data_IF_350940875328
#
_entry.id   IF_350940875328
#
_cell.length_a   1.000
_cell.length_b   1.000
_cell.length_c   1.000
_cell.angle_alpha   90.00
_cell.angle_beta   90.00
_cell.angle_gamma   90.00
#
_symmetry.space_group_name_H-M   'P 1'
#
loop_
_entity.id
_entity.type
_entity.pdbx_description
1 polymer ?
#
# COMPACT_ATOMS: atom_id res chain seq x y z
N UNK A 1 9.38 7.33 33.08
CA UNK A 1 10.16 7.30 32.41
C UNK A 1 10.16 6.15 31.47
N UNK A 2 9.46 5.12 31.74
CA UNK A 2 9.47 4.05 31.26
C UNK A 2 8.32 3.85 29.83
N UNK A 3 7.25 4.84 30.55
CA UNK A 3 5.76 4.78 29.33
C UNK A 3 6.34 5.82 28.00
N UNK A 4 7.09 6.38 28.42
CA UNK A 4 7.54 7.61 27.65
C UNK A 4 8.58 6.77 26.50
N UNK A 5 9.86 6.09 27.27
CA UNK A 5 10.61 5.34 26.08
C UNK A 5 9.80 3.96 25.80
N UNK A 6 8.54 3.57 26.12
CA UNK A 6 7.98 2.36 25.33
C UNK A 6 7.50 3.11 24.35
N UNK A 7 6.85 4.36 24.09
CA UNK A 7 6.30 5.15 23.10
C UNK A 7 7.15 5.70 22.03
N UNK A 8 8.24 6.08 22.43
CA UNK A 8 9.75 6.03 21.56
C UNK A 8 9.88 4.97 21.25
N UNK A 9 10.07 3.82 21.32
CA UNK A 9 10.50 2.52 20.89
C UNK A 9 9.60 2.07 19.99
N UNK A 10 8.17 2.07 20.41
CA UNK A 10 7.24 1.91 19.18
C UNK A 10 6.79 2.78 17.81
N UNK A 11 7.03 3.94 18.17
CA UNK A 11 7.59 4.70 16.59
C UNK A 11 8.53 4.89 16.33
N UNK A 12 9.92 3.95 17.18
CA UNK A 12 10.76 3.87 15.94
C UNK A 12 11.02 2.31 15.61
N UNK A 13 10.70 1.86 15.89
CA UNK A 13 9.82 0.34 15.34
C UNK A 13 9.26 -0.09 14.47
N UNK A 14 8.16 0.69 14.63
CA UNK A 14 6.54 0.94 13.44
C UNK A 14 7.18 1.71 12.30
N UNK A 15 8.27 3.20 12.34
CA UNK A 15 8.23 3.89 11.45
C UNK A 15 9.47 3.52 10.76
N UNK A 16 10.95 2.62 11.24
CA UNK A 16 11.56 2.10 10.82
C UNK A 16 11.28 1.18 9.88
N UNK A 17 10.94 0.09 9.89
CA UNK A 17 10.76 -1.11 9.83
C UNK A 17 9.72 -1.28 8.62
N UNK A 18 8.38 -0.96 8.86
CA UNK A 18 7.25 -1.06 7.61
C UNK A 18 8.00 0.25 6.10
N UNK A 19 8.91 1.63 6.46
CA UNK A 19 9.28 2.16 5.36
C UNK A 19 10.03 1.66 4.60
N UNK A 20 11.45 1.11 5.50
CA UNK A 20 12.33 0.77 5.09
C UNK A 20 11.88 -0.66 4.36
N UNK A 21 11.34 -1.56 4.61
CA UNK A 21 10.80 -2.56 3.70
C UNK A 21 10.28 -2.60 2.65
N UNK A 22 9.03 -1.69 2.58
CA UNK A 22 8.88 -0.92 1.20
C UNK A 22 9.41 -0.32 0.28
N UNK A 23 10.34 0.54 0.68
CA UNK A 23 11.75 1.12 -0.01
C UNK A 23 12.51 0.40 -0.95
N UNK A 24 12.82 -1.05 -0.08
CA UNK A 24 13.32 -2.03 -0.05
C UNK A 24 13.26 -2.73 -1.52
N UNK A 25 11.81 -3.07 -1.61
CA UNK A 25 10.87 -3.76 -1.98
C UNK A 25 10.45 -3.26 -3.47
N UNK A 26 10.42 -1.70 -3.26
CA UNK A 26 10.13 -0.83 -4.58
C UNK A 26 11.80 -0.64 -5.11
N UNK A 27 12.64 -0.33 -4.96
CA UNK A 27 14.00 -0.46 -5.34
C UNK A 27 14.10 -1.94 -6.30
N UNK A 28 14.14 -2.87 -5.37
CA UNK A 28 13.91 -4.34 -5.92
C UNK A 28 13.37 -4.58 -7.13
N UNK A 29 11.74 -4.38 -7.50
CA UNK A 29 11.24 -3.95 -8.47
C UNK A 29 11.72 -2.87 -9.52
N UNK A 30 11.76 -1.64 -9.29
CA UNK A 30 12.90 -0.84 -10.47
C UNK A 30 13.91 -1.67 -10.48
N UNK A 31 14.59 -2.46 -10.10
CA UNK A 31 15.61 -3.13 -10.46
C UNK A 31 15.91 -4.08 -11.69
N UNK A 32 14.56 -4.65 -11.38
CA UNK A 32 13.92 -5.72 -12.45
C UNK A 32 13.44 -5.35 -13.56
N UNK A 33 12.90 -4.43 -13.45
CA UNK A 33 12.00 -3.75 -14.25
C UNK A 33 12.39 -2.48 -14.72
N UNK A 34 13.85 -2.33 -15.97
CA UNK A 34 14.61 -1.47 -16.59
C UNK A 34 13.47 0.01 -17.05
N UNK A 35 12.31 -0.65 -17.93
CA UNK A 35 11.70 0.61 -18.83
C UNK A 35 10.99 1.09 -17.56
N UNK A 36 10.21 0.31 -16.63
CA UNK A 36 9.53 1.00 -15.29
C UNK A 36 10.32 1.83 -14.23
N UNK A 37 11.99 1.72 -14.59
CA UNK A 37 12.83 2.36 -13.93
C UNK A 37 13.51 3.90 -14.29
N UNK A 38 13.00 3.46 -15.58
CA UNK A 38 13.79 4.62 -16.57
C UNK A 38 12.35 5.76 -16.34
N UNK A 39 11.42 5.20 -16.88
CA UNK A 39 9.66 6.19 -16.33
C UNK A 39 10.04 7.38 -15.01
N UNK A 40 10.89 5.97 -13.68
CA UNK A 40 10.52 6.82 -12.68
C UNK A 40 11.31 7.70 -12.61
N UNK A 41 12.76 7.07 -13.73
CA UNK A 41 14.03 8.50 -13.37
C UNK A 41 13.90 9.69 -14.31
N UNK A 42 12.93 9.25 -15.63
CA UNK A 42 12.75 10.74 -16.39
C UNK A 42 11.78 11.39 -15.37
N UNK A 43 10.33 10.73 -14.51
CA UNK A 43 9.82 11.82 -13.75
C UNK A 43 10.22 12.58 -12.72
N UNK A 44 11.78 12.09 -12.38
CA UNK A 44 12.67 12.76 -11.17
C UNK A 44 13.07 13.64 -11.65
N UNK A 45 13.74 13.52 -12.29
CA UNK A 45 14.74 14.23 -13.51
C UNK A 45 13.89 15.59 -13.83
N UNK A 46 12.63 15.45 -14.74
CA UNK A 46 11.91 16.86 -14.50
C UNK A 46 11.36 17.20 -13.58
N UNK A 47 10.85 16.73 -12.36
CA UNK A 47 11.01 17.42 -11.26
C UNK A 47 12.26 18.22 -10.47
N UNK A 48 13.28 17.69 -10.66
CA UNK A 48 14.18 18.04 -10.17
C UNK A 48 14.71 19.51 -10.69
N UNK A 49 14.56 19.44 -12.00
CA UNK A 49 15.16 20.46 -12.87
C UNK A 49 13.92 21.69 -12.15
N UNK A 50 12.62 21.01 -12.14
CA UNK A 50 11.73 22.11 -12.11
C UNK A 50 12.08 23.07 -10.78
N UNK A 51 12.59 21.76 -9.68
CA UNK A 51 12.48 22.10 -8.37
C UNK A 51 13.97 23.44 -8.45
N UNK A 52 15.11 23.88 -9.43
CA UNK A 52 15.76 24.60 -9.69
C UNK A 52 16.88 24.74 -8.08
N UNK A 53 17.23 26.15 -7.51
CA UNK A 53 18.37 26.10 -6.09
C UNK A 53 17.78 26.31 -5.54
N UNK A 54 15.79 25.87 -5.10
CA UNK A 54 15.02 26.32 -3.89
C UNK A 54 14.98 24.56 -3.43
N UNK A 55 15.09 23.79 -4.38
CA UNK A 55 15.11 22.11 -3.31
C UNK A 55 13.60 21.75 -3.97
N UNK A 56 13.42 20.75 -3.35
CA UNK A 56 12.35 19.91 -3.60
C UNK A 56 11.14 20.30 -2.21
N UNK A 57 10.35 20.48 -3.20
CA UNK A 57 8.47 21.39 -1.70
C UNK A 57 7.74 20.29 -2.14
N UNK A 58 7.28 19.87 -0.83
CA UNK A 58 6.02 19.31 -0.72
C UNK A 58 5.12 19.30 -2.25
N UNK A 59 4.36 20.24 -2.88
CA UNK A 59 3.82 19.99 -4.11
C UNK A 59 4.59 19.67 -4.98
N UNK A 60 5.81 20.00 -5.30
CA UNK A 60 6.46 19.13 -6.22
C UNK A 60 7.08 17.66 -6.25
N UNK A 61 7.13 16.82 -5.17
CA UNK A 61 6.98 15.44 -4.86
C UNK A 61 5.37 15.44 -4.99
N UNK A 62 4.28 16.03 -4.97
CA UNK A 62 2.91 15.15 -5.26
C UNK A 62 3.13 15.21 -6.53
N UNK A 63 4.08 15.74 -7.79
CA UNK A 63 3.84 15.58 -8.65
C UNK A 63 4.20 14.50 -9.15
N UNK A 64 5.13 13.75 -8.53
CA UNK A 64 5.61 12.44 -9.23
C UNK A 64 4.60 11.31 -9.03
N UNK A 65 3.71 11.63 -9.67
CA UNK A 65 2.60 10.41 -10.27
C UNK A 65 3.15 9.06 -10.49
N UNK A 66 3.62 8.74 -11.40
CA UNK A 66 4.34 7.38 -11.50
C UNK A 66 5.12 6.97 -10.66
N UNK A 67 5.89 7.45 -9.94
CA UNK A 67 6.02 7.47 -8.34
C UNK A 67 5.80 6.96 -7.36
N UNK A 68 4.03 7.54 -7.25
CA UNK A 68 3.08 7.46 -6.30
C UNK A 68 2.32 5.54 -6.73
N UNK A 69 2.67 5.67 -8.43
CA UNK A 69 2.18 4.14 -8.88
C UNK A 69 2.83 2.81 -8.46
N UNK A 70 4.06 3.77 -8.46
CA UNK A 70 5.29 2.22 -7.88
C UNK A 70 4.98 2.07 -6.92
N UNK A 71 5.49 2.88 -5.64
CA UNK A 71 4.87 2.59 -4.12
C UNK A 71 3.21 1.94 -4.01
N UNK A 72 2.33 1.83 -4.17
CA UNK A 72 1.04 1.43 -4.53
C UNK A 72 1.44 0.06 -5.05
N UNK A 73 1.46 0.15 -6.17
CA UNK A 73 1.92 -1.30 -6.63
C UNK A 73 2.96 -2.54 -5.99
N UNK A 74 3.84 -1.71 -5.11
CA UNK A 74 4.80 -2.50 -4.38
C UNK A 74 4.42 -2.56 -3.19
N UNK A 75 2.83 -1.89 -2.64
CA UNK A 75 2.48 -2.28 -1.43
C UNK A 75 1.40 -3.27 -1.79
N UNK A 76 0.72 -3.36 -2.90
CA UNK A 76 -0.30 -4.69 -3.30
C UNK A 76 0.80 -5.56 -3.59
N UNK A 77 1.64 -5.94 -4.23
CA UNK A 77 2.51 -7.36 -4.05
C UNK A 77 3.26 -7.64 -2.99
N UNK A 78 3.56 -6.78 -2.43
CA UNK A 78 4.27 -7.04 -1.24
C UNK A 78 3.50 -5.77 0.40
N UNK A 79 2.51 -6.44 0.94
CA UNK A 79 2.02 -5.84 1.68
C UNK A 79 2.66 -5.86 2.93
N UNK A 80 3.00 -5.10 3.79
CA UNK A 80 3.96 -5.00 4.63
C UNK A 80 2.75 -5.82 6.08
N UNK A 81 1.90 -5.52 6.16
CA UNK A 81 1.03 -6.66 7.07
C UNK A 81 0.03 -7.40 6.08
N UNK A 82 0.62 -8.90 5.99
CA UNK A 82 0.17 -9.79 4.43
C UNK A 82 -1.07 -10.37 5.89
N UNK A 83 -1.81 -9.88 6.93
CA UNK A 83 -3.55 -10.45 7.33
C UNK A 83 -3.41 -9.37 7.98
N UNK A 84 -4.51 -8.61 7.99
CA UNK A 84 -5.40 -7.79 8.90
C UNK A 84 -6.11 -8.35 10.63
N UNK A 85 -6.51 -8.38 11.42
CA UNK A 85 -6.71 -8.76 12.57
C UNK A 85 -7.90 -8.35 13.00
N UNK A 86 -8.52 -8.44 13.10
CA UNK A 86 -10.44 -7.65 13.90
C UNK A 86 -10.98 -8.85 14.78
N UNK A 87 -11.81 -8.16 15.59
CA UNK A 87 -12.40 -8.94 16.76
C UNK A 87 -13.81 -7.98 16.87
N UNK A 88 -14.92 -9.21 16.38
CA UNK A 88 -16.07 -8.61 16.14
C UNK A 88 -16.39 -8.14 17.69
N UNK A 89 -17.04 -6.91 17.79
CA UNK A 89 -17.57 -6.42 19.30
C UNK A 89 -18.97 -6.43 19.14
N UNK A 90 -19.53 -7.17 18.29
CA UNK A 90 -20.57 -7.41 18.38
C UNK A 90 -21.18 -8.45 17.62
N UNK A 91 -22.57 -9.59 17.46
CA UNK A 91 -23.21 -10.30 16.49
C UNK A 91 -23.33 -9.44 14.87
N UNK A 92 -22.42 -10.19 13.92
CA UNK A 92 -22.55 -9.55 12.87
C UNK A 92 -22.98 -10.55 11.62
N UNK A 93 -23.99 -10.31 11.30
CA UNK A 93 -24.77 -11.11 10.08
C UNK A 93 -24.25 -10.82 8.59
N UNK A 94 -23.38 -11.60 8.03
CA UNK A 94 -22.72 -11.37 6.73
C UNK A 94 -24.06 -11.36 6.47
N UNK A 95 -24.18 -9.99 5.08
CA UNK A 95 -25.04 -10.03 4.20
C UNK A 95 -24.97 -10.43 2.91
N UNK A 96 -26.58 -11.08 2.59
CA UNK A 96 -26.40 -12.72 1.65
C UNK A 96 -25.84 -13.52 1.83
N UNK A 97 -25.69 -14.00 3.45
CA UNK A 97 -25.16 -15.53 3.75
C UNK A 97 -26.12 -15.59 5.02
N UNK A 98 -26.15 -17.13 5.11
CA UNK A 98 -26.68 -17.20 6.82
C UNK A 98 -25.75 -17.24 7.57
N UNK A 99 -24.48 -17.19 7.43
CA UNK A 99 -23.44 -16.78 8.30
C UNK A 99 -23.51 -15.59 9.64
N UNK A 100 -23.49 -16.01 10.61
CA UNK A 100 -23.26 -15.01 11.84
C UNK A 100 -22.01 -14.87 12.55
N UNK A 101 -21.12 -13.91 12.25
CA UNK A 101 -20.00 -13.98 13.74
C UNK A 101 -20.43 -13.34 14.15
N UNK A 102 -20.10 -14.28 15.66
CA UNK A 102 -20.15 -13.85 16.79
C UNK A 102 -19.61 -12.61 17.80
N UNK A 103 -20.02 -12.31 18.38
CA UNK A 103 -19.44 -10.86 19.23
C UNK A 103 -18.21 -11.91 20.01
N UNK A 104 -16.98 -11.27 20.14
CA UNK A 104 -15.22 -11.41 20.34
C UNK A 104 -14.84 -12.77 19.56
N UNK A 105 -15.57 -12.70 18.42
CA UNK A 105 -14.96 -13.39 16.88
C UNK A 105 -13.83 -12.74 16.19
N UNK A 106 -12.54 -13.54 16.42
CA UNK A 106 -11.29 -13.29 15.82
C UNK A 106 -11.18 -13.32 14.06
N UNK A 107 -11.49 -12.18 13.92
CA UNK A 107 -11.25 -12.12 12.13
C UNK A 107 -9.77 -12.01 11.10
N UNK A 108 -9.93 -12.88 10.43
CA UNK A 108 -8.62 -12.71 9.98
C UNK A 108 -8.87 -12.24 8.09
N UNK A 109 -8.01 -11.21 7.92
CA UNK A 109 -8.75 -10.12 6.28
C UNK A 109 -7.13 -11.10 5.86
N UNK A 110 -6.90 -12.20 4.91
CA UNK A 110 -6.11 -12.37 4.01
C UNK A 110 -5.30 -11.54 3.23
N UNK A 111 -4.70 -10.21 3.40
CA UNK A 111 -4.21 -9.00 2.69
C UNK A 111 -3.51 -9.42 1.20
N UNK A 112 -3.09 -10.46 1.86
CA UNK A 112 -1.62 -10.49 0.55
C UNK A 112 -2.38 -11.70 -0.61
N UNK A 113 -3.53 -12.39 0.01
CA UNK A 113 -3.98 -13.55 -0.63
C UNK A 113 -5.22 -12.99 -1.74
N UNK A 114 -5.64 -11.75 -1.23
CA UNK A 114 -6.84 -10.97 -2.40
C UNK A 114 -5.78 -10.26 -2.82
N UNK A 115 -4.77 -9.64 -2.35
CA UNK A 115 -4.47 -8.69 -3.53
C UNK A 115 -3.31 -9.50 -4.49
N UNK A 116 -3.10 -10.55 -4.56
CA UNK A 116 -2.58 -11.46 -5.47
C UNK A 116 -3.57 -11.97 -5.85
N UNK A 117 -5.12 -12.07 -5.87
CA UNK A 117 -5.86 -13.42 -6.31
C UNK A 117 -5.95 -13.10 -8.23
N UNK A 118 -5.55 -13.71 -8.98
CA UNK A 118 -5.73 -13.47 -10.09
C UNK A 118 -7.38 -13.48 -10.92
N UNK A 119 -7.79 -13.66 -10.21
CA UNK A 119 -9.84 -13.35 -10.15
C UNK A 119 -10.06 -11.55 -10.25
N UNK A 120 -9.52 -11.04 -9.39
CA UNK A 120 -9.35 -9.45 -9.07
C UNK A 120 -7.87 -8.30 -9.63
N UNK A 121 -6.52 -9.38 -9.72
CA UNK A 121 -5.54 -8.62 -10.27
C UNK A 121 -5.61 -9.84 -11.60
N UNK A 122 -5.23 -8.99 -12.78
CA UNK A 122 -4.68 -9.19 -13.61
C UNK A 122 -3.53 -9.91 -13.98
N UNK A 123 -2.39 -10.76 -13.68
CA UNK A 123 -1.16 -11.20 -13.60
C UNK A 123 -0.36 -10.53 -12.51
N UNK A 124 -1.08 -11.25 -11.37
CA UNK A 124 -0.70 -10.50 -9.83
C UNK A 124 0.92 -10.34 -9.58
N UNK A 125 1.02 -11.09 -9.97
CA UNK A 125 2.86 -11.22 -9.92
C UNK A 125 3.33 -10.53 -10.15
N UNK A 126 3.23 -10.36 -11.88
CA UNK A 126 4.14 -8.68 -12.54
C UNK A 126 3.96 -7.57 -11.74
N UNK A 127 4.55 -6.98 -11.95
CA UNK A 127 5.21 -5.59 -11.33
C UNK A 127 4.57 -4.82 -12.33
N UNK A 128 3.24 -4.08 -12.09
CA UNK A 128 2.99 -3.21 -13.11
C UNK A 128 1.81 -1.87 -12.51
N UNK A 129 3.19 -0.77 -12.29
CA UNK A 129 2.46 0.20 -11.55
C UNK A 129 0.96 1.77 -12.45
N UNK A 130 0.76 0.79 -13.66
CA UNK A 130 0.12 1.36 -14.53
C UNK A 130 -1.44 1.06 -14.02
N UNK A 131 -1.67 0.00 -12.99
CA UNK A 131 -2.78 0.01 -12.86
C UNK A 131 -3.17 0.84 -11.88
N UNK A 132 -2.90 1.41 -11.50
CA UNK A 132 -2.55 2.95 -10.35
C UNK A 132 -2.80 4.22 -11.48
N UNK A 133 -2.38 4.01 -12.37
CA UNK A 133 -2.45 5.74 -12.99
C UNK A 133 -3.45 6.40 -13.46
N UNK A 134 -5.00 5.79 -13.33
CA UNK A 134 -6.03 6.45 -13.32
C UNK A 134 -6.99 6.57 -11.60
N UNK A 135 -6.69 5.89 -10.90
CA UNK A 135 -7.28 6.27 -9.57
C UNK A 135 -7.67 6.86 -9.25
N UNK A 136 -8.39 7.68 -8.80
CA UNK A 136 -8.51 8.90 -7.91
C UNK A 136 -8.20 8.90 -6.51
N UNK A 137 -7.94 8.01 -6.37
CA UNK A 137 -7.99 7.00 -4.91
C UNK A 137 -6.89 6.08 -4.55
N UNK A 138 -6.05 5.79 -4.97
CA UNK A 138 -4.87 4.62 -4.79
C UNK A 138 -5.06 3.58 -5.11
N UNK A 139 -7.15 3.37 -5.35
CA UNK A 139 -7.41 2.18 -5.40
C UNK A 139 -7.32 1.92 -7.34
N UNK A 140 -7.12 0.81 -7.51
CA UNK A 140 -6.99 0.28 -9.02
C UNK A 140 -8.52 0.28 -9.51
N UNK A 141 -8.75 -0.01 -10.70
CA UNK A 141 -9.83 0.10 -11.37
C UNK A 141 -10.34 -1.45 -11.05
N UNK A 142 -10.81 -1.44 -10.29
CA UNK A 142 -11.31 -3.03 -10.11
C UNK A 142 -13.05 -2.83 -9.20
N UNK A 143 -14.01 -3.61 -10.23
CA UNK A 143 -15.09 -3.75 -10.26
C UNK A 143 -15.66 -4.15 -8.83
N UNK A 144 -15.01 -4.78 -8.36
CA UNK A 144 -15.21 -5.65 -6.88
C UNK A 144 -15.22 -5.34 -5.21
N UNK A 145 -15.24 -3.97 -5.21
CA UNK A 145 -14.92 -3.93 -3.51
C UNK A 145 -13.36 -3.26 -3.05
N UNK A 146 -13.60 -3.10 -1.99
CA UNK A 146 -11.87 -2.79 -1.16
C UNK A 146 -10.87 -3.77 -1.19
N UNK A 147 -10.03 -4.10 -2.19
CA UNK A 147 -9.36 -5.19 -2.71
C UNK A 147 -8.02 -4.79 -2.36
N UNK A 148 -7.92 -3.14 -2.34
CA UNK A 148 -6.75 -2.65 -2.08
C UNK A 148 -6.80 -1.88 -0.86
N UNK A 149 -5.95 -2.05 0.45
CA UNK A 149 -6.13 -1.72 1.87
C UNK A 149 -4.70 -1.86 2.30
N UNK A 150 -3.24 -1.21 1.79
CA UNK A 150 -1.85 -1.33 1.67
C UNK A 150 -2.08 -1.22 4.21
N UNK A 151 -2.91 0.28 4.10
CA UNK A 151 -3.38 0.61 5.69
C UNK A 151 -4.43 0.13 6.08
N UNK A 152 -4.87 -0.91 5.96
CA UNK A 152 -6.46 -0.92 6.05
C UNK A 152 -7.45 -0.21 5.93
N UNK A 153 -8.74 -0.51 6.49
CA UNK A 153 -10.00 -0.02 6.26
C UNK A 153 -10.63 0.30 7.37
N UNK A 154 -11.33 1.23 7.19
CA UNK A 154 -12.55 1.58 8.32
C UNK A 154 -12.38 3.15 9.09
N UNK A 155 -12.82 2.98 10.28
CA UNK A 155 -13.06 3.98 11.07
C UNK A 155 -11.31 3.78 11.88
N UNK A 156 -10.85 5.61 12.01
CA UNK A 156 -9.42 5.49 12.72
C UNK A 156 -10.09 6.25 14.23
#
# INVERSE_FOLDING_TARGET
MDELTAQAFVFFGAGFETSSSTMSFCIFELARNKDIQQKVQEEIDRVMKAAGPNGLTYDLISEMKYLDCCIDETLRKYPIVPVLFRISTKDYKVPNSDVVIEKDTPVFIPLMGMQRDPKIYENPLQFKPERFLNSSSGNPNISAGIVYAPFGDGPR
#
